data_IF_730627805221
#
_entry.id   IF_730627805221
#
_cell.length_a   1.000
_cell.length_b   1.000
_cell.length_c   1.000
_cell.angle_alpha   90.00
_cell.angle_beta   90.00
_cell.angle_gamma   90.00
#
_symmetry.space_group_name_H-M   'P 1'
#
loop_
_entity.id
_entity.type
_entity.pdbx_description
1 polymer ?
#
# COMPACT_ATOMS: atom_id res chain seq x y z
N UNK A 1 0.93 23.78 -1.64
CA UNK A 1 0.98 22.60 0.09
C UNK A 1 0.29 21.55 -0.26
N UNK A 2 -1.13 21.71 -0.83
CA UNK A 2 -1.79 20.41 -1.67
C UNK A 2 -1.08 19.39 -1.76
N UNK A 3 -0.33 19.49 -3.36
CA UNK A 3 0.35 18.23 -3.38
C UNK A 3 1.88 17.54 -2.40
N UNK A 4 1.72 18.38 -1.14
CA UNK A 4 2.89 17.43 0.12
C UNK A 4 2.12 16.80 0.57
N UNK A 5 0.42 17.20 1.08
CA UNK A 5 -0.56 16.06 1.81
C UNK A 5 -0.75 14.82 1.05
N UNK A 6 -1.23 15.04 -0.21
CA UNK A 6 -1.43 14.16 -0.87
C UNK A 6 -0.35 12.60 -1.52
N UNK A 7 0.69 13.46 -1.41
CA UNK A 7 2.29 12.70 -1.19
C UNK A 7 2.60 11.70 0.04
N UNK A 8 2.26 12.45 1.03
CA UNK A 8 1.94 12.19 2.70
C UNK A 8 1.04 11.26 2.61
N UNK A 9 -0.35 11.23 2.27
CA UNK A 9 -1.18 10.10 2.36
C UNK A 9 -1.06 8.85 1.42
N UNK A 10 -0.34 8.92 0.11
CA UNK A 10 -0.49 7.89 -0.59
C UNK A 10 0.99 7.41 -0.20
N UNK A 11 1.75 7.42 0.52
CA UNK A 11 2.91 7.06 1.31
C UNK A 11 2.63 6.73 2.27
N UNK A 12 1.65 7.02 3.11
CA UNK A 12 1.04 6.12 4.68
C UNK A 12 0.03 4.39 3.95
N UNK A 13 -0.64 5.16 3.59
CA UNK A 13 -1.60 3.92 2.75
C UNK A 13 -0.62 2.81 1.80
N UNK A 14 0.43 3.07 1.13
CA UNK A 14 1.53 2.04 0.72
C UNK A 14 2.02 1.05 1.69
N UNK A 15 2.93 1.96 3.10
CA UNK A 15 3.20 1.32 4.06
C UNK A 15 2.31 0.32 4.57
N UNK A 16 0.75 1.11 5.07
CA UNK A 16 -0.13 0.33 5.27
C UNK A 16 -0.30 -1.33 4.52
N UNK A 17 -0.59 -1.23 3.49
CA UNK A 17 -0.50 -2.17 2.74
C UNK A 17 0.89 -3.10 3.04
N UNK A 18 1.70 -2.69 2.68
CA UNK A 18 3.35 -3.23 2.92
C UNK A 18 3.19 -3.82 4.00
N UNK A 19 2.85 -3.51 5.36
CA UNK A 19 2.53 -4.29 7.33
C UNK A 19 1.33 -5.10 6.60
N UNK A 20 0.67 -5.34 5.51
CA UNK A 20 -0.29 -6.29 5.57
C UNK A 20 -0.13 -7.67 5.14
N UNK A 21 0.47 -7.21 3.82
CA UNK A 21 1.55 -8.76 3.39
C UNK A 21 2.54 -9.19 4.12
N UNK A 22 3.19 -8.09 4.99
CA UNK A 22 3.56 -8.66 5.48
C UNK A 22 3.35 -10.01 6.73
N UNK A 23 1.82 -9.69 6.85
CA UNK A 23 0.86 -10.70 7.93
C UNK A 23 0.16 -11.53 7.14
N UNK A 24 0.73 -11.92 6.04
CA UNK A 24 0.30 -13.00 4.76
C UNK A 24 -1.61 -12.46 4.79
N UNK A 25 -1.74 -10.97 4.82
CA UNK A 25 -3.39 -10.49 4.61
C UNK A 25 -3.74 -10.27 2.95
N UNK A 26 -4.74 -11.30 2.64
CA UNK A 26 -4.91 -11.39 0.80
C UNK A 26 -5.48 -10.16 0.36
N UNK A 27 -4.86 -10.23 -0.89
CA UNK A 27 -5.32 -8.96 -2.03
C UNK A 27 -6.98 -8.40 -2.18
N UNK A 28 -7.57 -9.89 -1.93
CA UNK A 28 -8.82 -9.90 -1.83
C UNK A 28 -9.45 -8.63 -0.16
N UNK A 29 -9.10 -9.48 0.58
CA UNK A 29 -9.17 -8.78 1.86
C UNK A 29 -8.43 -6.81 2.03
N UNK A 30 -7.29 -6.99 1.40
CA UNK A 30 -6.89 -5.67 1.13
C UNK A 30 -7.53 -4.41 0.20
N UNK A 31 -8.41 -5.08 -0.74
CA UNK A 31 -9.63 -4.52 -1.50
C UNK A 31 -10.76 -4.52 -0.53
N UNK A 32 -11.14 -4.89 0.28
CA UNK A 32 -12.58 -5.09 1.11
C UNK A 32 -12.46 -4.22 2.24
N UNK A 33 -10.76 -3.81 2.33
CA UNK A 33 -10.52 -2.97 3.58
C UNK A 33 -10.34 -1.12 2.70
N UNK A 34 -10.26 -1.53 1.42
CA UNK A 34 -10.72 -0.20 0.60
C UNK A 34 -9.28 0.38 0.12
N UNK A 35 -8.47 -0.34 -0.26
CA UNK A 35 -7.56 -0.02 -0.70
C UNK A 35 -7.94 -0.27 -2.23
N UNK A 36 -7.10 0.41 -3.36
CA UNK A 36 -6.92 -0.32 -4.63
C UNK A 36 -6.07 -1.33 -4.81
N UNK A 37 -6.43 -2.02 -5.98
CA UNK A 37 -4.95 -2.88 -6.58
C UNK A 37 -3.71 -2.14 -7.63
N UNK A 38 -4.06 -0.90 -7.73
CA UNK A 38 -2.62 -0.13 -8.70
C UNK A 38 -1.71 0.06 -6.80
N UNK A 39 -2.43 0.07 -5.48
CA UNK A 39 -1.90 0.35 -4.55
C UNK A 39 -0.99 -0.93 -3.93
N UNK A 40 -1.76 -1.76 -3.82
CA UNK A 40 -1.32 -3.05 -3.48
C UNK A 40 -0.16 -3.08 -4.32
N UNK A 41 0.14 -3.17 -5.76
CA UNK A 41 1.04 -3.60 -7.08
C UNK A 41 2.13 -2.89 -6.34
N UNK A 42 1.81 -1.24 -6.19
CA UNK A 42 2.75 -0.52 -5.80
C UNK A 42 3.49 -0.69 -4.87
N UNK A 43 2.76 -0.96 -3.20
CA UNK A 43 3.20 -1.37 -1.97
C UNK A 43 3.73 -2.73 -2.05
N UNK A 44 3.76 -3.78 -3.32
CA UNK A 44 4.20 -5.05 -3.35
C UNK A 44 5.76 -4.99 -3.78
N UNK A 45 5.57 -4.09 -4.78
CA UNK A 45 7.01 -4.00 -5.90
C UNK A 45 7.79 -3.14 -4.94
N UNK A 46 7.61 -2.36 -4.15
CA UNK A 46 8.45 -1.59 -3.11
C UNK A 46 9.13 -2.27 -1.78
N UNK A 47 8.29 -3.14 -1.56
CA UNK A 47 8.35 -4.30 -1.04
C UNK A 47 9.31 -5.44 -1.42
N UNK A 48 9.11 -6.34 -2.64
CA UNK A 48 10.39 -6.59 -2.75
C UNK A 48 11.60 -6.20 -3.70
N UNK A 49 11.73 -4.59 -4.61
CA UNK A 49 12.47 -4.31 -4.54
C UNK A 49 13.67 -3.64 -3.42
N UNK A 50 13.19 -3.92 -2.09
CA UNK A 50 14.22 -3.89 -0.79
C UNK A 50 14.35 -5.19 -0.37
N UNK A 51 14.74 -6.57 -0.97
CA UNK A 51 15.12 -7.55 -0.55
C UNK A 51 16.09 -7.97 -1.61
#
# INVERSE_FOLDING_TARGET
MEKGIEKGIKKERLNAIGRMIKANVTKEQIIAFGYTEEEFTEAGSILYASV
#
